data_IF_534406537605
#
_entry.id   IF_534406537605
#
_cell.length_a   1.000
_cell.length_b   1.000
_cell.length_c   1.000
_cell.angle_alpha   90.00
_cell.angle_beta   90.00
_cell.angle_gamma   90.00
#
_symmetry.space_group_name_H-M   'P 1'
#
loop_
_entity.id
_entity.type
_entity.pdbx_description
1 polymer ?
#
# COMPACT_ATOMS: atom_id res chain seq x y z
N UNK A 1 7.17 16.22 6.04
CA UNK A 1 6.81 14.83 6.94
C UNK A 1 5.96 14.12 6.44
N UNK A 2 5.14 14.66 5.66
CA UNK A 2 4.06 13.50 4.06
C UNK A 2 5.37 12.37 3.74
N UNK A 3 6.56 12.63 3.28
CA UNK A 3 6.92 11.74 2.48
C UNK A 3 7.68 10.66 3.67
N UNK A 4 8.00 10.82 4.45
CA UNK A 4 8.45 9.94 5.28
C UNK A 4 7.81 9.05 6.00
N UNK A 5 6.05 9.54 5.65
CA UNK A 5 5.47 7.94 6.22
C UNK A 5 5.44 7.08 5.15
N UNK A 6 6.31 7.42 3.80
CA UNK A 6 6.18 6.19 2.62
C UNK A 6 7.51 5.33 3.63
N UNK A 7 8.07 5.18 4.06
CA UNK A 7 8.90 4.38 4.36
C UNK A 7 7.93 3.20 5.97
N UNK A 8 7.57 3.94 6.54
CA UNK A 8 6.65 2.95 7.14
C UNK A 8 5.26 2.48 6.40
N UNK A 9 4.73 3.12 5.53
CA UNK A 9 4.35 2.28 4.29
C UNK A 9 4.53 0.88 3.70
N UNK A 10 5.97 1.33 3.58
CA UNK A 10 6.56 0.31 2.73
C UNK A 10 6.47 -1.08 3.38
N UNK A 11 6.61 -0.86 4.70
CA UNK A 11 7.43 -2.12 5.70
C UNK A 11 5.57 -2.73 6.45
N UNK A 12 4.87 -1.51 6.45
CA UNK A 12 3.41 -2.12 6.14
C UNK A 12 2.67 -3.02 5.21
N UNK A 13 2.87 -2.70 3.87
CA UNK A 13 2.60 -3.57 2.57
C UNK A 13 3.42 -4.93 2.49
N UNK A 14 4.77 -4.83 3.15
CA UNK A 14 5.26 -5.73 3.42
C UNK A 14 5.12 -7.18 4.75
N UNK A 15 4.60 -6.51 5.13
CA UNK A 15 4.24 -7.36 6.84
C UNK A 15 3.10 -8.82 6.35
N UNK A 16 2.17 -8.53 5.52
CA UNK A 16 1.04 -9.57 5.43
C UNK A 16 2.31 -10.70 4.31
N UNK A 17 2.99 -10.31 4.04
CA UNK A 17 3.72 -11.03 2.87
C UNK A 17 5.00 -11.76 3.82
N UNK A 18 5.56 -11.40 4.50
CA UNK A 18 6.54 -12.19 5.37
C UNK A 18 5.75 -13.01 6.47
N UNK A 19 4.61 -12.65 7.05
CA UNK A 19 3.93 -13.43 8.09
C UNK A 19 3.15 -14.40 7.26
N UNK A 20 3.24 -14.33 5.77
CA UNK A 20 2.61 -15.55 5.33
C UNK A 20 3.91 -16.60 4.75
N UNK A 21 5.43 -16.13 4.25
CA UNK A 21 6.25 -16.76 4.23
C UNK A 21 6.94 -17.29 5.31
N UNK A 22 7.43 -16.29 6.53
CA UNK A 22 7.36 -17.35 7.76
C UNK A 22 6.59 -18.23 8.30
N UNK A 23 5.55 -18.25 8.40
CA UNK A 23 4.49 -18.78 9.11
C UNK A 23 4.10 -18.22 10.56
N UNK A 24 4.91 -17.22 10.81
CA UNK A 24 4.44 -16.35 11.89
C UNK A 24 3.75 -15.36 12.14
N UNK A 25 2.64 -15.42 13.06
CA UNK A 25 1.42 -14.27 12.75
C UNK A 25 1.91 -13.02 13.19
N UNK A 26 1.88 -11.87 12.39
CA UNK A 26 2.15 -10.29 12.72
C UNK A 26 2.28 -10.02 14.30
N UNK A 27 0.78 -11.39 14.89
CA UNK A 27 0.10 -10.83 16.54
C UNK A 27 0.70 -12.33 17.02
N UNK A 28 1.08 -12.14 18.38
CA UNK A 28 1.41 -13.59 19.24
C UNK A 28 -0.01 -14.25 19.19
N UNK A 29 -1.02 -13.66 19.73
CA UNK A 29 -2.64 -14.44 19.77
C UNK A 29 -3.67 -13.26 19.55
N UNK A 30 -4.24 -14.59 18.98
CA UNK A 30 -5.65 -13.59 18.33
C UNK A 30 -7.04 -14.19 19.13
N UNK A 31 -6.15 -12.91 20.53
CA UNK A 31 -7.47 -12.84 21.63
C UNK A 31 -8.25 -12.29 21.69
N UNK A 32 -9.40 -12.53 22.05
CA UNK A 32 -10.49 -11.82 22.23
C UNK A 32 -10.55 -10.07 22.29
N UNK A 33 -9.78 -10.34 23.25
CA UNK A 33 -9.85 -8.94 23.42
C UNK A 33 -9.15 -7.71 22.18
N UNK A 34 -7.85 -8.78 21.55
CA UNK A 34 -7.26 -8.16 20.21
C UNK A 34 -8.60 -8.23 19.12
N UNK A 35 -9.68 -9.40 19.06
CA UNK A 35 -10.39 -9.05 17.91
C UNK A 35 -11.54 -7.91 18.18
N UNK A 36 -11.56 -7.64 19.51
CA UNK A 36 -12.82 -6.83 19.96
C UNK A 36 -12.01 -5.26 19.43
N UNK A 37 -10.50 -4.64 19.91
CA UNK A 37 -9.45 -3.60 19.47
C UNK A 37 -10.15 -3.47 17.81
N UNK A 38 -9.96 -4.33 16.99
CA UNK A 38 -9.72 -4.34 15.47
C UNK A 38 -10.62 -4.62 15.11
N UNK A 39 -12.01 -5.08 15.92
CA UNK A 39 -13.51 -4.72 15.52
C UNK A 39 -13.70 -2.81 15.71
N UNK A 40 -13.34 -2.80 16.83
CA UNK A 40 -13.88 -0.95 17.09
C UNK A 40 -13.11 -0.10 16.24
N UNK A 41 -11.72 -0.31 15.81
CA UNK A 41 -11.20 0.61 15.11
C UNK A 41 -11.34 0.74 13.70
N UNK A 42 -12.07 -0.72 13.53
CA UNK A 42 -12.48 -1.05 12.17
C UNK A 42 -13.73 -0.30 11.67
N UNK A 43 -14.38 -0.20 12.67
CA UNK A 43 -16.36 0.49 12.74
C UNK A 43 -16.14 1.79 12.37
N UNK A 44 -14.87 2.60 13.78
CA UNK A 44 -14.31 3.88 13.66
C UNK A 44 -13.96 4.12 12.27
N UNK A 45 -12.90 3.62 11.42
CA UNK A 45 -12.35 4.28 10.61
C UNK A 45 -13.50 3.95 9.30
N UNK A 46 -14.37 3.18 9.32
CA UNK A 46 -15.56 3.14 8.44
C UNK A 46 -16.21 4.23 8.24
N UNK A 47 -16.96 4.63 10.04
CA UNK A 47 -17.90 5.79 10.36
C UNK A 47 -16.96 6.86 9.37
N UNK A 48 -15.69 7.50 10.11
CA UNK A 48 -15.05 8.41 9.30
C UNK A 48 -14.93 8.81 8.15
N UNK A 49 -14.59 7.46 7.38
CA UNK A 49 -14.80 7.57 5.78
C UNK A 49 -16.41 7.97 5.51
N UNK A 50 -17.22 7.33 5.96
CA UNK A 50 -18.71 7.79 5.59
C UNK A 50 -18.61 9.46 6.17
N UNK A 51 -18.32 9.97 6.39
CA UNK A 51 -18.84 11.03 7.29
C UNK A 51 -17.93 12.10 6.29
N UNK A 52 -16.74 11.21 6.34
CA UNK A 52 -15.78 12.52 5.05
C UNK A 52 -16.40 12.48 3.73
N UNK A 53 -16.89 11.34 2.85
CA UNK A 53 -17.66 11.22 2.11
C UNK A 53 -19.27 11.98 2.05
N UNK A 54 -19.62 12.16 3.58
CA UNK A 54 -20.79 12.80 3.61
C UNK A 54 -20.58 14.33 3.37
N UNK A 55 -19.66 15.19 4.17
CA UNK A 55 -19.06 16.26 3.94
C UNK A 55 -18.36 16.81 2.64
N UNK A 56 -17.85 15.93 2.41
CA UNK A 56 -16.79 16.29 0.92
C UNK A 56 -18.26 16.53 -0.05
N UNK A 57 -18.87 15.66 0.06
CA UNK A 57 -19.81 15.55 -1.37
C UNK A 57 -19.09 15.14 -2.13
N UNK A 58 -18.58 14.21 -2.44
CA UNK A 58 -17.97 13.35 -3.54
C UNK A 58 -18.62 11.44 -3.42
N UNK A 59 -18.36 11.01 -4.61
CA UNK A 59 -18.85 10.00 -4.51
C UNK A 59 -17.90 9.02 -3.76
N UNK A 60 -18.22 7.53 -3.56
CA UNK A 60 -17.65 6.81 -2.98
C UNK A 60 -16.53 5.72 -4.19
N UNK A 61 -16.47 6.23 -5.27
CA UNK A 61 -15.80 5.53 -5.91
C UNK A 61 -15.00 7.00 -5.80
N UNK A 62 -14.77 8.02 -5.97
CA UNK A 62 -13.78 9.17 -5.92
C UNK A 62 -12.94 8.49 -4.50
N UNK A 63 -13.47 9.11 -3.50
CA UNK A 63 -12.64 8.79 -2.27
C UNK A 63 -11.66 7.18 -2.42
N UNK A 64 -12.49 6.19 -2.87
CA UNK A 64 -11.78 4.91 -2.94
C UNK A 64 -10.39 5.35 -3.64
N UNK A 65 -10.85 5.79 -5.22
CA UNK A 65 -9.25 6.13 -5.97
C UNK A 65 -8.27 7.23 -5.31
N UNK A 66 -9.13 7.93 -4.60
CA UNK A 66 -8.00 9.14 -3.56
C UNK A 66 -7.17 8.20 -3.09
N UNK A 67 -7.67 7.11 -2.18
CA UNK A 67 -7.03 6.31 -1.26
C UNK A 67 -5.84 5.64 -1.68
N UNK A 68 -6.74 4.96 -3.39
CA UNK A 68 -5.22 4.04 -3.88
C UNK A 68 -4.93 4.52 -4.23
N UNK A 69 -4.49 5.87 -5.12
CA UNK A 69 -3.64 6.93 -5.32
C UNK A 69 -2.90 7.20 -4.27
N UNK A 70 -3.52 7.66 -2.75
CA UNK A 70 -2.45 7.98 -2.20
C UNK A 70 -1.65 6.72 -1.59
N UNK A 71 -2.40 5.35 -1.60
CA UNK A 71 -1.04 4.33 -1.64
C UNK A 71 0.20 4.30 -2.40
N UNK A 72 -0.02 4.17 -3.83
CA UNK A 72 0.49 4.62 -4.93
C UNK A 72 1.62 5.53 -5.07
N UNK A 73 0.81 6.53 -4.71
CA UNK A 73 1.71 7.29 -4.63
C UNK A 73 2.99 7.64 -2.99
N UNK A 74 2.54 6.83 -2.59
CA UNK A 74 3.32 7.19 -0.93
C UNK A 74 4.40 5.90 -1.25
N UNK A 75 4.16 4.72 -2.07
CA UNK A 75 5.07 3.62 -2.30
C UNK A 75 5.90 3.94 -3.11
N UNK A 76 5.67 5.20 -4.08
CA UNK A 76 6.33 5.71 -5.07
C UNK A 76 6.96 6.53 -4.97
N UNK A 77 6.45 8.04 -5.26
CA UNK A 77 7.16 8.72 -5.55
C UNK A 77 7.30 9.59 -4.46
N UNK A 78 7.04 9.10 -2.91
CA UNK A 78 7.48 9.94 -1.39
C UNK A 78 8.53 9.16 -1.19
N UNK A 79 8.70 7.73 -1.71
CA UNK A 79 9.78 6.34 -1.28
C UNK A 79 11.08 7.09 -1.72
N UNK A 80 11.19 7.68 -3.42
CA UNK A 80 11.99 8.11 -4.34
C UNK A 80 12.52 9.78 -3.42
N UNK A 81 11.31 10.26 -3.19
CA UNK A 81 11.81 11.63 -2.47
C UNK A 81 12.31 11.92 -0.89
N UNK A 82 12.35 10.91 -0.47
CA UNK A 82 13.31 10.47 1.16
C UNK A 82 14.10 9.68 0.63
N UNK A 83 14.54 8.65 -0.35
CA UNK A 83 15.92 8.13 -0.91
C UNK A 83 16.75 9.60 -0.69
N UNK A 84 16.44 9.94 -1.81
CA UNK A 84 16.98 11.54 -2.75
C UNK A 84 17.31 12.65 -1.59
N UNK A 85 16.34 12.94 -1.07
CA UNK A 85 16.56 13.47 0.19
C UNK A 85 17.37 12.80 1.35
N UNK A 86 17.89 11.36 1.70
CA UNK A 86 18.80 11.13 2.43
C UNK A 86 20.08 11.07 1.82
N UNK A 87 20.24 10.67 0.40
CA UNK A 87 21.30 10.66 -0.48
C UNK A 87 21.64 12.28 -0.51
N UNK A 88 21.15 13.16 -0.74
CA UNK A 88 21.83 14.72 -0.40
C UNK A 88 21.92 15.11 1.12
N UNK A 89 21.24 14.59 1.69
CA UNK A 89 22.26 15.04 3.05
C UNK A 89 23.66 14.20 3.76
N UNK A 90 23.68 12.63 3.19
CA UNK A 90 24.77 11.66 4.01
C UNK A 90 25.92 11.83 2.52
N UNK A 91 25.66 11.78 1.69
CA UNK A 91 26.71 12.19 0.26
C UNK A 91 27.02 13.13 -0.04
N UNK A 92 26.21 14.63 -0.02
CA UNK A 92 26.69 15.96 -0.42
C UNK A 92 26.24 16.35 -1.60
N UNK A 93 25.29 14.67 -2.53
CA UNK A 93 25.25 14.84 -3.89
C UNK A 93 24.20 16.23 -4.15
N UNK A 94 24.89 17.12 -5.19
CA UNK A 94 24.15 18.37 -5.37
C UNK A 94 22.47 17.39 -6.41
N UNK A 95 21.61 17.08 -6.41
CA UNK A 95 20.83 16.37 -7.03
C UNK A 95 20.27 18.27 -7.86
N UNK A 96 20.24 17.77 -9.07
CA UNK A 96 19.87 19.09 -9.88
C UNK A 96 18.74 18.50 -10.00
N UNK A 97 17.44 18.61 -9.58
CA UNK A 97 16.30 18.51 -9.87
C UNK A 97 15.78 19.09 -11.76
N UNK A 98 16.06 17.84 -12.63
CA UNK A 98 16.18 18.05 -13.75
C UNK A 98 14.42 17.83 -14.03
N UNK A 99 13.53 19.24 -14.07
CA UNK A 99 12.27 19.14 -14.27
C UNK A 99 11.99 18.61 -15.77
N UNK A 100 11.82 17.29 -16.05
CA UNK A 100 11.44 16.78 -17.40
C UNK A 100 10.36 17.60 -17.64
N UNK A 101 10.01 18.90 -17.77
CA UNK A 101 8.54 19.03 -18.61
C UNK A 101 8.21 17.64 -19.22
N UNK A 102 7.37 17.53 -18.88
CA UNK A 102 5.72 16.54 -19.50
C UNK A 102 5.06 17.80 -20.52
N UNK A 103 5.74 18.02 -21.50
CA UNK A 103 4.84 18.88 -22.34
C UNK A 103 3.30 18.37 -22.12
N UNK A 104 2.91 19.16 -21.66
CA UNK A 104 1.10 18.81 -21.88
C UNK A 104 0.66 18.74 -23.36
N UNK A 105 0.41 17.95 -24.22
CA UNK A 105 -0.06 17.91 -25.39
C UNK A 105 -1.59 18.90 -24.94
N UNK A 106 -1.40 19.75 -25.63
CA UNK A 106 -2.56 20.88 -25.83
C UNK A 106 -3.56 20.05 -26.56
N UNK A 107 -4.21 19.64 -25.30
CA UNK A 107 -6.03 18.33 -25.93
C UNK A 107 -6.67 19.18 -24.72
N UNK A 108 -7.54 20.15 -24.76
CA UNK A 108 -8.43 20.20 -24.17
C UNK A 108 -9.82 19.85 -24.12
N UNK A 109 -10.00 18.64 -23.45
CA UNK A 109 -11.33 17.85 -23.19
C UNK A 109 -11.31 17.08 -22.16
N UNK A 110 -10.12 16.60 -21.33
CA UNK A 110 -10.30 15.84 -19.82
C UNK A 110 -9.33 16.37 -19.16
N UNK A 111 -9.16 16.85 -18.19
CA UNK A 111 -8.09 17.26 -17.44
C UNK A 111 -7.29 16.32 -16.77
N UNK A 112 -8.17 15.24 -16.71
CA UNK A 112 -7.87 13.67 -16.00
C UNK A 112 -7.87 12.85 -16.99
N UNK A 113 -7.72 13.11 -18.24
CA UNK A 113 -7.26 12.16 -19.83
C UNK A 113 -5.74 11.26 -19.20
N UNK A 114 -5.29 12.35 -19.11
CA UNK A 114 -4.03 12.27 -18.35
C UNK A 114 -3.14 10.78 -17.48
N UNK A 115 -4.37 10.45 -16.55
CA UNK A 115 -4.17 9.69 -15.65
C UNK A 115 -5.02 8.76 -15.68
N UNK A 116 -5.51 8.44 -17.11
CA UNK A 116 -5.87 7.38 -17.35
C UNK A 116 -4.96 6.18 -18.26
N UNK A 117 -3.89 7.03 -18.94
CA UNK A 117 -2.81 6.42 -19.83
C UNK A 117 -1.98 5.81 -19.03
N UNK A 118 -1.52 4.66 -18.66
CA UNK A 118 -0.69 3.91 -18.28
C UNK A 118 0.68 3.98 -18.79
N UNK A 119 1.51 5.76 -18.60
CA UNK A 119 3.21 5.58 -18.88
C UNK A 119 3.57 4.72 -17.79
N UNK A 120 4.44 3.96 -18.32
CA UNK A 120 5.88 2.96 -17.73
C UNK A 120 6.71 4.25 -17.49
N UNK A 121 6.79 4.15 -15.75
CA UNK A 121 7.90 5.22 -14.85
C UNK A 121 8.63 4.18 -14.02
N UNK A 122 10.08 4.30 -13.74
CA UNK A 122 10.61 3.74 -12.93
C UNK A 122 10.04 3.56 -11.15
N UNK A 123 8.75 4.61 -11.06
CA UNK A 123 8.45 4.75 -10.43
C UNK A 123 7.24 3.59 -9.89
N UNK A 124 7.11 3.14 -10.94
CA UNK A 124 6.07 1.85 -10.92
C UNK A 124 6.98 0.75 -10.24
N UNK A 125 8.30 0.24 -10.14
CA UNK A 125 8.83 -1.05 -9.55
C UNK A 125 8.60 -0.99 -7.94
N UNK A 126 8.39 0.01 -7.25
CA UNK A 126 8.22 -0.97 -6.10
C UNK A 126 6.66 -1.10 -6.03
N UNK A 127 5.60 -0.44 -6.43
CA UNK A 127 4.62 -0.81 -6.04
C UNK A 127 4.23 -2.34 -6.79
N UNK A 128 4.89 -2.78 -7.98
CA UNK A 128 4.89 -3.34 -8.68
C UNK A 128 5.34 -4.83 -8.02
N UNK A 129 6.47 -4.66 -7.34
CA UNK A 129 7.34 -5.78 -6.67
C UNK A 129 6.07 -5.92 -4.77
N UNK A 130 6.03 -5.07 -4.60
CA UNK A 130 4.85 -5.21 -3.31
C UNK A 130 3.62 -6.07 -3.73
N UNK A 131 3.08 -6.06 -5.03
CA UNK A 131 1.63 -6.86 -5.67
C UNK A 131 2.19 -8.05 -5.59
N UNK A 132 3.66 -8.39 -6.47
CA UNK A 132 3.94 -9.72 -6.45
C UNK A 132 4.82 -10.31 -5.67
N UNK A 133 4.96 -9.60 -4.47
CA UNK A 133 5.43 -10.16 -3.20
C UNK A 133 4.48 -10.78 -2.49
N UNK A 134 2.96 -10.45 -1.73
CA UNK A 134 2.08 -10.58 -1.61
C UNK A 134 1.11 -11.67 -2.51
N UNK A 135 1.10 -11.73 -3.77
CA UNK A 135 0.56 -12.94 -4.52
C UNK A 135 1.44 -14.13 -4.43
N UNK A 136 2.51 -14.13 -4.13
CA UNK A 136 3.31 -15.41 -4.12
C UNK A 136 3.40 -15.63 -3.07
N UNK A 137 3.41 -14.81 -2.08
CA UNK A 137 3.28 -15.11 -0.20
C UNK A 137 1.72 -15.84 0.04
N UNK A 138 0.67 -15.51 -0.60
CA UNK A 138 -0.74 -15.85 -0.80
C UNK A 138 -0.14 -17.47 -1.36
N UNK A 139 -0.03 -17.63 -2.63
CA UNK A 139 0.43 -18.91 -3.24
C UNK A 139 1.66 -19.59 -1.94
N UNK A 140 2.51 -19.40 -1.99
CA UNK A 140 3.20 -20.06 -0.61
C UNK A 140 2.45 -20.38 0.61
N UNK A 141 2.04 -19.70 1.01
CA UNK A 141 0.86 -19.64 2.59
C UNK A 141 0.03 -20.70 2.57
N UNK A 142 -0.59 -20.50 1.46
CA UNK A 142 -2.14 -21.36 1.32
C UNK A 142 -1.40 -22.67 0.94
N UNK A 143 0.07 -23.27 -0.06
CA UNK A 143 0.36 -24.57 -0.08
C UNK A 143 1.01 -25.05 1.00
N UNK A 144 2.11 -24.17 1.77
CA UNK A 144 2.26 -24.78 3.20
C UNK A 144 1.14 -25.33 4.18
N UNK A 145 -0.53 -24.64 3.95
CA UNK A 145 -1.41 -25.32 5.13
C UNK A 145 -1.96 -26.20 4.40
N UNK A 146 -2.06 -26.65 3.40
CA UNK A 146 -2.41 -27.43 2.63
C UNK A 146 -1.70 -28.87 2.77
N UNK A 147 -0.33 -28.64 2.82
CA UNK A 147 0.64 -30.00 3.27
C UNK A 147 1.23 -29.99 4.63
N UNK A 148 0.54 -28.99 5.74
CA UNK A 148 1.09 -29.23 7.00
C UNK A 148 0.18 -30.69 7.89
N UNK A 149 1.00 -31.17 8.57
CA UNK A 149 0.30 -32.52 9.49
C UNK A 149 -0.72 -31.35 10.61
N UNK A 150 -0.60 -30.36 10.64
CA UNK A 150 -1.40 -29.99 11.52
C UNK A 150 -2.21 -28.63 11.08
N UNK A 151 -3.12 -28.35 10.60
CA UNK A 151 -2.86 -27.11 9.43
C UNK A 151 -3.51 -26.02 9.93
N UNK A 152 -2.96 -24.66 10.56
CA UNK A 152 -3.00 -23.55 11.26
C UNK A 152 -4.39 -22.40 10.07
N UNK A 153 -5.51 -22.60 10.02
CA UNK A 153 -6.60 -22.45 8.88
C UNK A 153 -6.86 -20.84 9.44
N UNK A 154 -6.65 -20.76 10.82
CA UNK A 154 -6.82 -18.95 11.78
C UNK A 154 -5.75 -18.18 10.84
N UNK A 155 -4.38 -18.61 11.09
CA UNK A 155 -3.67 -18.08 10.77
C UNK A 155 -3.30 -17.48 8.95
N UNK A 156 -3.81 -18.89 8.37
CA UNK A 156 -4.25 -18.33 6.95
C UNK A 156 -4.66 -17.60 6.37
N UNK A 157 -5.90 -17.25 6.60
CA UNK A 157 -7.29 -16.79 6.73
C UNK A 157 -6.68 -15.25 7.33
N UNK A 158 -6.13 -15.16 8.26
CA UNK A 158 -5.66 -13.69 8.63
C UNK A 158 -4.69 -13.12 8.01
N UNK A 159 -3.78 -13.84 7.44
CA UNK A 159 -2.56 -13.37 6.43
C UNK A 159 -2.89 -13.09 5.56
N UNK A 160 -3.86 -14.02 4.45
CA UNK A 160 -4.18 -13.65 3.36
C UNK A 160 -5.06 -12.53 3.22
N UNK A 161 -6.68 -12.06 4.90
CA UNK A 161 -7.00 -10.81 4.44
C UNK A 161 -6.11 -9.93 4.16
N UNK A 162 -5.12 -9.44 5.32
CA UNK A 162 -3.96 -8.41 5.29
C UNK A 162 -3.41 -8.32 3.63
N UNK A 163 -2.84 -9.65 3.66
CA UNK A 163 -2.09 -9.59 1.55
C UNK A 163 -3.08 -9.22 0.94
N UNK A 164 -4.78 -9.51 0.78
CA UNK A 164 -5.58 -8.78 0.03
C UNK A 164 -6.25 -7.18 -0.13
N UNK A 165 -5.82 -6.98 1.66
CA UNK A 165 -6.30 -5.41 1.59
C UNK A 165 -4.67 -4.83 0.89
N UNK A 166 -3.80 -5.30 0.74
CA UNK A 166 -2.44 -4.64 0.07
C UNK A 166 -2.18 -4.70 -1.48
N UNK A 167 -3.24 -5.79 -1.98
CA UNK A 167 -3.59 -6.03 -3.43
C UNK A 167 -4.57 -5.11 -4.00
#
# INVERSE_FOLDING_TARGET
>A
IYPFTSIFLIVYCFLPALSLFSGQFIVQTLNVTFLVYLLIISITLCLLALLEIKWSGISLEEWWRNEQFWLIGGTSAHLAAVIQGLLKVVAGIEISFTLTSKSGGDDVDDEFADLYIVKWTSLMIPPITIMMVNLIAIAVGFSRTIYSVIPQWSKLIGGVFFSFWVL
#
